data_IF_433095856137
#
_entry.id   IF_433095856137
#
_cell.length_a   1.000
_cell.length_b   1.000
_cell.length_c   1.000
_cell.angle_alpha   90.00
_cell.angle_beta   90.00
_cell.angle_gamma   90.00
#
_symmetry.space_group_name_H-M   'P 1'
#
loop_
_entity.id
_entity.type
_entity.pdbx_description
1 polymer ?
#
# COMPACT_ATOMS: atom_id res chain seq x y z
N UNK A 1 28.15 8.27 -11.23
CA UNK A 1 27.86 6.75 -10.88
C UNK A 1 26.89 6.66 -9.48
N UNK A 2 25.82 5.84 -9.88
CA UNK A 2 25.09 5.77 -8.41
C UNK A 2 25.88 5.08 -7.19
N UNK A 3 26.02 5.55 -6.23
CA UNK A 3 26.14 4.71 -4.87
C UNK A 3 26.00 3.09 -5.23
N UNK A 4 27.22 2.67 -5.17
CA UNK A 4 26.67 0.99 -4.90
C UNK A 4 26.61 0.69 -2.84
N UNK A 5 25.30 0.00 -3.67
CA UNK A 5 24.18 -0.34 -2.63
C UNK A 5 25.13 -1.65 -1.44
N UNK A 6 25.00 -1.21 -0.45
CA UNK A 6 25.44 -2.09 1.09
C UNK A 6 24.79 -2.95 1.53
N UNK A 7 24.33 -4.19 0.62
CA UNK A 7 23.46 -5.14 0.99
C UNK A 7 23.81 -6.46 0.65
N UNK A 8 24.25 -7.08 1.90
CA UNK A 8 24.80 -8.50 1.57
C UNK A 8 23.84 -9.35 0.45
N UNK A 9 24.26 -9.75 -0.88
CA UNK A 9 23.27 -9.89 -1.52
C UNK A 9 22.49 -11.62 -1.33
N UNK A 10 21.08 -11.73 -1.30
CA UNK A 10 20.37 -12.27 -2.63
C UNK A 10 20.06 -11.31 -3.78
N UNK A 11 20.65 -11.80 -4.87
CA UNK A 11 20.06 -10.88 -6.21
C UNK A 11 18.39 -10.46 -6.62
N UNK A 12 18.04 -12.03 -5.71
CA UNK A 12 16.27 -12.51 -6.10
C UNK A 12 15.72 -11.89 -4.83
N UNK A 13 14.52 -11.13 -4.96
CA UNK A 13 13.89 -10.97 -3.91
C UNK A 13 13.09 -11.94 -3.32
N UNK A 14 12.94 -13.14 -4.10
CA UNK A 14 12.33 -14.05 -3.83
C UNK A 14 12.90 -14.62 -2.31
N UNK A 15 14.01 -15.06 -2.40
CA UNK A 15 14.84 -15.83 -1.65
C UNK A 15 15.29 -15.08 -0.46
N UNK A 16 14.65 -14.21 -0.19
CA UNK A 16 14.93 -13.17 0.97
C UNK A 16 13.95 -13.48 2.04
N UNK A 17 14.35 -14.46 2.90
CA UNK A 17 13.05 -14.44 4.08
C UNK A 17 13.49 -14.09 4.49
N UNK A 18 12.53 -12.79 5.41
CA UNK A 18 12.83 -12.09 7.01
C UNK A 18 12.04 -13.18 7.89
N UNK A 19 13.39 -13.68 8.72
CA UNK A 19 13.78 -14.54 10.00
C UNK A 19 13.56 -13.39 11.36
N UNK A 20 11.89 -12.91 11.18
CA UNK A 20 11.42 -12.04 12.47
C UNK A 20 10.06 -12.46 12.39
N UNK A 21 9.35 -12.36 13.63
CA UNK A 21 8.13 -12.59 14.09
C UNK A 21 7.20 -11.30 13.43
N UNK A 22 6.48 -12.07 13.42
CA UNK A 22 5.27 -10.72 12.34
C UNK A 22 4.32 -11.11 13.73
N UNK A 23 4.07 -9.98 14.22
CA UNK A 23 2.69 -9.75 15.46
C UNK A 23 2.23 -8.21 15.14
N UNK A 24 1.70 -7.95 14.00
CA UNK A 24 0.97 -6.35 13.91
C UNK A 24 -0.10 -5.88 14.87
N UNK A 25 -0.24 -5.23 15.96
CA UNK A 25 -1.35 -4.67 16.63
C UNK A 25 -2.66 -5.16 15.45
N UNK A 26 -3.63 -5.99 15.80
CA UNK A 26 -4.75 -6.02 15.56
C UNK A 26 -5.50 -5.15 14.68
N UNK A 27 -5.66 -3.67 15.15
CA UNK A 27 -5.65 -2.41 14.60
C UNK A 27 -5.10 -2.08 13.51
N UNK A 28 -3.88 -1.65 13.69
CA UNK A 28 -3.24 -1.58 12.32
C UNK A 28 -3.10 -2.53 11.23
N UNK A 29 -3.18 -3.91 11.44
CA UNK A 29 -3.79 -5.07 10.87
C UNK A 29 -5.16 -4.64 9.92
N UNK A 30 -6.05 -4.03 10.72
CA UNK A 30 -7.25 -4.03 10.11
C UNK A 30 -7.37 -2.73 9.33
N UNK A 31 -6.56 -1.41 9.63
CA UNK A 31 -6.43 -0.50 8.74
C UNK A 31 -5.28 -0.54 7.53
N UNK A 32 -4.45 -1.53 7.91
CA UNK A 32 -3.76 -1.72 6.45
C UNK A 32 -4.56 -2.98 5.57
N UNK A 33 -5.58 -3.18 5.90
CA UNK A 33 -6.59 -4.00 5.26
C UNK A 33 -7.62 -2.78 4.13
N UNK A 34 -7.54 -3.54 2.74
CA UNK A 34 -8.95 -2.68 2.32
C UNK A 34 -10.11 -3.70 3.21
N UNK A 35 -10.98 -2.92 3.19
CA UNK A 35 -12.58 -3.35 2.97
C UNK A 35 -13.09 -4.27 2.37
N UNK A 36 -13.63 -5.58 3.02
CA UNK A 36 -14.26 -6.44 2.01
C UNK A 36 -12.85 -7.44 1.59
N UNK A 37 -11.66 -7.42 1.68
CA UNK A 37 -10.70 -8.10 1.49
C UNK A 37 -10.47 -8.58 2.63
N UNK A 38 -9.75 -10.00 2.28
CA UNK A 38 -8.71 -11.07 3.37
C UNK A 38 -7.97 -9.93 3.75
N UNK A 39 -7.21 -10.44 5.27
CA UNK A 39 -6.75 -9.21 5.94
C UNK A 39 -5.03 -9.40 5.19
N UNK A 40 -4.56 -8.21 5.20
CA UNK A 40 -3.77 -8.00 4.43
C UNK A 40 -2.38 -8.40 5.14
N UNK A 41 -1.53 -9.08 4.80
CA UNK A 41 -0.15 -9.73 5.23
C UNK A 41 0.78 -9.29 4.30
N UNK A 42 1.49 -8.44 5.07
CA UNK A 42 2.39 -7.31 4.04
C UNK A 42 4.01 -8.68 3.65
N UNK A 43 3.95 -9.71 4.20
CA UNK A 43 4.81 -10.61 4.33
C UNK A 43 4.76 -11.67 2.96
N UNK A 44 3.68 -11.80 2.86
CA UNK A 44 3.00 -12.76 1.97
C UNK A 44 2.78 -12.00 0.66
N UNK A 45 1.85 -11.05 0.68
CA UNK A 45 1.59 -10.08 -0.75
C UNK A 45 2.43 -9.51 -1.44
N UNK A 46 2.21 -9.58 -2.98
CA UNK A 46 3.29 -9.06 -3.64
C UNK A 46 2.51 -8.05 -4.42
N UNK A 47 2.92 -7.45 -4.61
CA UNK A 47 1.99 -6.13 -5.39
C UNK A 47 2.60 -6.61 -7.51
N UNK A 48 1.35 -7.36 -8.03
CA UNK A 48 1.62 -7.19 -9.59
C UNK A 48 2.48 -6.43 -10.38
N UNK A 49 3.04 -6.09 -11.35
CA UNK A 49 3.30 -4.65 -12.15
C UNK A 49 2.18 -4.09 -12.24
N UNK A 50 1.28 -4.49 -12.56
CA UNK A 50 -0.14 -3.99 -12.50
C UNK A 50 -0.68 -3.14 -11.64
N UNK A 51 -0.86 -4.11 -10.19
CA UNK A 51 -1.16 -3.12 -8.99
C UNK A 51 0.06 -2.12 -8.58
N UNK A 52 1.43 -2.44 -9.15
CA UNK A 52 2.29 -1.45 -8.66
C UNK A 52 1.93 0.09 -9.44
N UNK A 53 1.46 0.05 -10.46
CA UNK A 53 0.98 1.42 -11.04
C UNK A 53 0.27 1.83 -10.27
N UNK A 54 0.70 3.73 -10.22
CA UNK A 54 0.20 4.51 -9.29
C UNK A 54 -1.69 4.72 -10.50
N UNK A 55 -2.50 4.58 -8.68
CA UNK A 55 -3.90 4.24 -8.85
C UNK A 55 -4.69 6.42 -9.45
N UNK A 56 -5.18 5.80 -9.65
CA UNK A 56 -6.31 6.65 -10.78
C UNK A 56 -6.35 8.26 -9.69
N UNK A 57 -5.57 9.08 -10.06
CA UNK A 57 -6.16 10.27 -8.97
C UNK A 57 -7.71 10.94 -8.93
N UNK A 58 -8.37 10.02 -7.91
CA UNK A 58 -9.75 10.59 -7.73
C UNK A 58 -9.77 12.53 -7.37
N UNK A 59 -9.98 13.32 -7.91
CA UNK A 59 -10.05 14.68 -7.74
C UNK A 59 -11.19 15.19 -6.97
N UNK A 60 -11.43 15.66 -5.68
CA UNK A 60 -12.07 15.80 -5.32
C UNK A 60 -13.25 17.35 -5.86
N UNK A 61 -14.13 17.15 -6.43
CA UNK A 61 -15.52 17.61 -6.69
C UNK A 61 -15.75 19.16 -5.99
N UNK A 62 -15.26 20.20 -6.75
CA UNK A 62 -15.29 21.56 -6.05
C UNK A 62 -16.94 21.56 -5.45
N UNK A 63 -16.78 22.06 -4.43
CA UNK A 63 -18.19 22.65 -3.26
C UNK A 63 -18.90 23.45 -4.07
N UNK A 64 -20.36 23.35 -4.83
CA UNK A 64 -21.10 23.85 -5.58
C UNK A 64 -22.10 24.76 -4.14
N UNK A 65 -21.89 26.06 -3.80
CA UNK A 65 -22.76 26.62 -2.93
C UNK A 65 -24.42 26.94 -3.80
N UNK A 66 -25.28 26.24 -3.22
CA UNK A 66 -26.74 26.27 -3.45
C UNK A 66 -27.24 28.12 -3.19
N UNK A 67 -27.85 28.48 -3.66
CA UNK A 67 -28.29 30.12 -3.28
C UNK A 67 -29.03 29.95 -2.73
N UNK A 68 -29.69 30.51 -1.37
CA UNK A 68 -30.89 30.22 -0.76
C UNK A 68 -32.13 30.42 -1.32
N UNK A 69 -31.98 31.41 -2.65
CA UNK A 69 -33.41 31.36 -3.51
C UNK A 69 -33.77 30.50 -4.22
N UNK A 70 -32.70 29.30 -4.69
CA UNK A 70 -33.29 28.12 -4.76
C UNK A 70 -32.75 26.91 -4.28
N UNK A 71 -33.59 27.32 -3.09
CA UNK A 71 -33.93 26.36 -2.12
C UNK A 71 -35.09 25.86 -1.64
#
# INVERSE_FOLDING_TARGET
LPPSRNTPSPVDPEAIQIQMSYEPDPADLALSSVPGQEVFDPRKRKFSEEELKPQPMIKKARKIFIPDDLK
#
